data_IF_876283924182
#
_entry.id   IF_876283924182
#
_cell.length_a   1.000
_cell.length_b   1.000
_cell.length_c   1.000
_cell.angle_alpha   90.00
_cell.angle_beta   90.00
_cell.angle_gamma   90.00
#
_symmetry.space_group_name_H-M   'P 1'
#
loop_
_entity.id
_entity.type
_entity.pdbx_description
1 polymer ?
#
# COMPACT_ATOMS: atom_id res chain seq x y z
N UNK A 1 -39.39 43.12 -22.87
CA UNK A 1 -37.70 43.10 -22.39
C UNK A 1 -37.80 41.82 -21.42
N UNK A 2 -38.68 40.33 -22.07
CA UNK A 2 -38.40 39.52 -21.56
C UNK A 2 -37.15 38.28 -21.99
N UNK A 3 -37.32 38.60 -23.22
CA UNK A 3 -36.58 37.60 -23.72
C UNK A 3 -34.99 37.69 -23.32
N UNK A 4 -34.21 38.68 -23.03
CA UNK A 4 -33.00 38.63 -23.19
C UNK A 4 -32.84 38.20 -21.42
N UNK A 5 -33.96 38.46 -21.00
CA UNK A 5 -34.08 38.02 -18.83
C UNK A 5 -34.69 36.56 -19.05
N UNK A 6 -34.46 35.73 -20.43
CA UNK A 6 -34.69 34.08 -20.52
C UNK A 6 -33.22 33.78 -20.88
N UNK A 7 -32.25 34.15 -21.61
CA UNK A 7 -31.41 33.50 -22.34
C UNK A 7 -30.31 33.74 -20.85
N UNK A 8 -30.18 34.89 -20.27
CA UNK A 8 -29.34 34.66 -19.21
C UNK A 8 -29.76 33.64 -17.80
N UNK A 9 -30.82 33.77 -17.49
CA UNK A 9 -30.83 32.49 -16.58
C UNK A 9 -30.80 30.98 -17.21
N UNK A 10 -31.08 30.85 -18.28
CA UNK A 10 -30.49 29.59 -19.15
C UNK A 10 -28.98 29.20 -18.50
N UNK A 11 -28.10 30.13 -18.71
CA UNK A 11 -26.80 30.17 -19.28
C UNK A 11 -26.24 30.27 -17.66
N UNK A 12 -27.13 31.02 -16.57
CA UNK A 12 -26.60 30.68 -15.21
C UNK A 12 -26.89 28.92 -14.63
N UNK A 13 -28.13 28.83 -14.85
CA UNK A 13 -28.45 27.52 -14.52
C UNK A 13 -27.56 26.32 -15.38
N UNK A 14 -26.94 26.34 -16.38
CA UNK A 14 -26.11 25.61 -17.47
C UNK A 14 -24.85 25.31 -16.42
N UNK A 15 -23.99 27.16 -16.04
CA UNK A 15 -23.07 26.94 -15.60
C UNK A 15 -23.01 26.32 -13.89
N UNK A 16 -23.80 26.71 -13.53
CA UNK A 16 -23.93 26.20 -12.06
C UNK A 16 -24.29 24.84 -11.88
N UNK A 17 -24.68 23.94 -13.07
CA UNK A 17 -24.79 22.42 -13.11
C UNK A 17 -23.43 22.14 -13.79
N UNK A 18 -22.88 22.52 -14.55
CA UNK A 18 -21.45 21.98 -14.83
C UNK A 18 -20.41 22.19 -13.48
N UNK A 19 -20.80 23.52 -12.82
CA UNK A 19 -20.19 23.54 -11.73
C UNK A 19 -19.97 22.60 -10.57
N UNK A 20 -21.38 22.07 -10.35
CA UNK A 20 -21.86 21.06 -9.54
C UNK A 20 -21.39 19.32 -9.91
N UNK A 21 -21.48 19.27 -11.05
CA UNK A 21 -21.34 17.94 -11.70
C UNK A 21 -19.35 18.34 -11.78
N UNK A 22 -18.83 18.96 -12.52
CA UNK A 22 -17.60 19.24 -11.89
C UNK A 22 -16.67 18.91 -10.15
N UNK A 23 -17.16 20.06 -9.33
CA UNK A 23 -17.16 19.50 -8.10
C UNK A 23 -17.58 18.17 -7.51
N UNK A 24 -18.28 17.43 -8.06
CA UNK A 24 -18.86 15.84 -7.46
C UNK A 24 -17.64 15.30 -8.20
N UNK A 25 -17.51 15.33 -9.57
CA UNK A 25 -16.13 14.45 -9.99
C UNK A 25 -15.04 14.85 -9.25
N UNK A 26 -14.59 15.75 -8.54
CA UNK A 26 -13.09 16.23 -8.08
C UNK A 26 -13.18 15.48 -6.55
N UNK A 27 -14.33 15.49 -6.19
CA UNK A 27 -14.68 14.79 -4.97
C UNK A 27 -15.08 13.34 -4.97
N UNK A 28 -15.13 12.98 -5.83
CA UNK A 28 -15.70 11.55 -6.06
C UNK A 28 -14.59 10.29 -6.11
N UNK A 29 -13.85 11.28 -6.84
CA UNK A 29 -12.80 10.67 -7.62
C UNK A 29 -13.00 10.56 -9.11
N UNK A 30 -11.31 10.75 -9.71
CA UNK A 30 -11.65 9.99 -11.53
C UNK A 30 -11.64 9.01 -11.52
N UNK A 31 -11.62 8.48 -13.04
CA UNK A 31 -11.66 7.10 -12.97
C UNK A 31 -10.28 6.70 -13.19
N UNK A 32 -9.03 7.39 -13.17
CA UNK A 32 -7.56 7.41 -12.82
C UNK A 32 -7.72 6.86 -11.05
N UNK A 33 -8.58 7.50 -10.09
CA UNK A 33 -7.85 7.06 -9.11
C UNK A 33 -8.31 5.67 -8.34
N UNK A 34 -9.37 5.29 -9.24
CA UNK A 34 -9.73 3.57 -9.17
C UNK A 34 -9.04 2.97 -9.40
N UNK A 35 -8.22 3.29 -10.44
CA UNK A 35 -6.91 2.41 -10.91
C UNK A 35 -5.71 2.64 -10.22
N UNK A 36 -5.39 3.80 -9.57
CA UNK A 36 -4.36 3.92 -8.71
C UNK A 36 -4.23 2.96 -7.66
N UNK A 37 -5.81 2.97 -6.88
CA UNK A 37 -6.76 2.29 -5.95
C UNK A 37 -5.92 0.59 -5.76
N UNK A 38 -6.25 0.07 -7.32
CA UNK A 38 -6.42 -1.35 -7.48
C UNK A 38 -4.98 -1.63 -7.58
N UNK A 39 -4.25 -0.64 -8.30
CA UNK A 39 -2.66 -0.90 -8.04
C UNK A 39 -1.78 -1.36 -6.58
N UNK A 40 -2.31 -0.03 -5.73
CA UNK A 40 -1.98 -0.01 -4.51
C UNK A 40 -2.45 -1.06 -3.74
N UNK A 41 -3.66 -1.55 -3.99
CA UNK A 41 -4.27 -3.20 -3.61
C UNK A 41 -3.37 -4.37 -4.01
N UNK A 42 -2.47 -4.21 -5.53
CA UNK A 42 -2.05 -5.24 -5.42
C UNK A 42 -0.80 -5.06 -4.91
N UNK A 43 -0.05 -3.48 -4.40
CA UNK A 43 1.21 -3.84 -3.28
C UNK A 43 0.90 -4.05 -2.45
N UNK A 44 -0.09 -3.18 -1.83
CA UNK A 44 -0.52 -4.03 -0.45
C UNK A 44 -0.76 -5.67 -0.38
N UNK A 45 -1.01 -6.98 -1.35
CA UNK A 45 -1.25 -8.11 -1.50
C UNK A 45 -0.18 -8.47 -1.48
N UNK A 46 1.07 -8.27 -2.29
CA UNK A 46 2.20 -8.65 -2.42
C UNK A 46 3.38 -8.34 -1.15
N UNK A 47 3.16 -7.04 -0.09
CA UNK A 47 3.67 -6.98 1.07
C UNK A 47 3.22 -7.96 2.41
N UNK A 48 1.75 -8.12 2.11
CA UNK A 48 1.00 -9.01 3.04
C UNK A 48 1.52 -10.38 2.59
N UNK A 49 1.94 -11.11 2.07
CA UNK A 49 2.44 -12.30 1.45
C UNK A 49 4.47 -12.41 1.86
N UNK A 50 4.63 -11.26 1.33
CA UNK A 50 6.03 -11.29 1.85
C UNK A 50 6.07 -11.41 3.77
N UNK A 51 5.18 -10.88 4.17
CA UNK A 51 5.15 -10.63 5.55
C UNK A 51 5.00 -12.01 5.85
N UNK A 52 3.60 -13.11 5.56
CA UNK A 52 3.35 -14.11 5.85
C UNK A 52 4.41 -15.10 5.37
N UNK A 53 5.41 -15.14 4.68
CA UNK A 53 6.66 -15.96 4.12
C UNK A 53 7.61 -15.65 5.05
N UNK A 54 7.86 -13.90 5.78
CA UNK A 54 8.70 -13.84 6.75
C UNK A 54 8.38 -14.99 8.14
N UNK A 55 7.14 -14.83 8.32
CA UNK A 55 7.02 -15.67 9.61
C UNK A 55 7.10 -17.35 9.40
N UNK A 56 6.79 -17.67 8.49
CA UNK A 56 7.13 -18.37 8.19
C UNK A 56 8.19 -19.43 7.97
N UNK A 57 9.56 -18.41 7.80
CA UNK A 57 10.77 -18.50 7.35
C UNK A 57 11.61 -18.16 8.84
N UNK A 58 10.92 -17.97 9.77
CA UNK A 58 11.08 -17.03 11.38
C UNK A 58 11.06 -18.09 12.07
N UNK A 59 10.07 -19.10 11.49
CA UNK A 59 9.26 -20.06 12.48
C UNK A 59 10.73 -21.77 12.15
N UNK A 60 10.81 -21.64 10.41
CA UNK A 60 12.19 -22.68 10.06
C UNK A 60 13.64 -22.29 10.33
N UNK A 61 13.59 -20.99 10.36
CA UNK A 61 15.26 -20.60 10.87
C UNK A 61 14.98 -20.22 12.96
N UNK A 62 14.25 -20.41 13.58
CA UNK A 62 14.33 -19.96 15.13
C UNK A 62 14.35 -18.56 15.01
N UNK A 63 14.71 -17.66 14.31
CA UNK A 63 15.32 -16.69 14.23
C UNK A 63 14.39 -15.37 13.04
N UNK A 64 14.09 -14.49 13.49
CA UNK A 64 13.72 -13.39 12.41
C UNK A 64 14.71 -13.06 11.40
N UNK A 65 14.32 -12.91 9.78
CA UNK A 65 15.25 -13.18 9.28
C UNK A 65 14.53 -12.29 7.55
N UNK A 66 15.13 -11.44 7.06
CA UNK A 66 14.67 -10.33 5.84
C UNK A 66 14.82 -11.31 4.57
N UNK A 67 15.51 -12.86 4.65
CA UNK A 67 15.77 -13.50 3.25
C UNK A 67 14.35 -14.22 3.76
N UNK A 68 13.75 -13.99 2.43
CA UNK A 68 12.30 -14.57 1.93
C UNK A 68 12.50 -15.46 1.02
N UNK A 69 13.66 -16.40 0.40
CA UNK A 69 13.65 -17.36 -0.54
C UNK A 69 13.03 -18.21 -0.15
N UNK A 70 12.37 -19.21 -1.29
CA UNK A 70 11.46 -20.30 -1.15
C UNK A 70 12.26 -21.64 -0.50
N UNK A 71 11.91 -21.93 0.18
CA UNK A 71 12.33 -23.73 1.25
C UNK A 71 10.99 -24.77 0.97
N UNK A 72 12.09 -26.05 1.59
CA UNK A 72 10.79 -26.74 1.48
C UNK A 72 9.70 -26.78 2.60
N UNK A 73 10.15 -26.11 3.72
CA UNK A 73 9.01 -25.91 4.88
C UNK A 73 8.25 -24.69 4.34
N UNK A 74 8.39 -23.62 3.73
CA UNK A 74 8.08 -22.59 3.17
C UNK A 74 8.04 -22.23 1.58
N UNK A 75 7.47 -22.93 0.82
CA UNK A 75 7.68 -23.09 -0.76
C UNK A 75 7.16 -21.93 -1.34
N UNK A 76 6.50 -20.69 -0.67
CA UNK A 76 5.70 -19.69 -1.17
C UNK A 76 7.06 -18.96 -2.39
N UNK A 77 6.19 -18.80 -3.33
CA UNK A 77 7.63 -17.90 -4.53
C UNK A 77 6.68 -16.34 -4.38
N UNK A 78 7.71 -15.63 -4.13
CA UNK A 78 6.89 -14.42 -3.88
C UNK A 78 7.22 -13.24 -4.98
N UNK A 79 6.74 -12.48 -5.20
CA UNK A 79 7.29 -11.56 -5.92
C UNK A 79 7.55 -10.07 -5.20
N UNK A 80 8.59 -9.99 -5.05
CA UNK A 80 9.33 -8.59 -4.32
C UNK A 80 9.47 -7.93 -5.29
N UNK A 81 9.19 -7.53 -6.15
CA UNK A 81 8.96 -6.41 -7.18
C UNK A 81 7.83 -6.04 -7.58
N UNK A 82 7.45 -4.49 -7.60
CA UNK A 82 6.16 -3.84 -8.55
C UNK A 82 6.05 -4.21 -9.39
N UNK A 83 4.82 -4.61 -9.49
CA UNK A 83 4.60 -5.25 -11.62
C UNK A 83 4.29 -4.09 -12.30
N UNK A 84 4.00 -2.54 -11.76
CA UNK A 84 3.55 -1.02 -11.97
C UNK A 84 4.89 -0.71 -12.36
N UNK A 85 5.96 -0.81 -11.82
CA UNK A 85 7.31 0.85 -11.48
C UNK A 85 8.40 -0.34 -11.67
N UNK A 86 8.26 -1.94 -12.02
CA UNK A 86 9.59 -2.57 -11.49
C UNK A 86 10.20 -2.51 -10.56
N UNK A 87 10.08 -1.79 -9.88
CA UNK A 87 10.96 -1.27 -8.12
C UNK A 87 11.05 -2.69 -7.44
N UNK A 88 11.82 -3.28 -6.90
CA UNK A 88 12.04 -3.97 -5.86
C UNK A 88 11.55 -3.54 -4.56
N UNK A 89 10.60 -4.08 -3.99
CA UNK A 89 9.87 -3.94 -2.39
C UNK A 89 11.41 -3.54 -1.71
N UNK A 90 11.68 -2.79 -0.56
CA UNK A 90 12.16 -2.86 0.21
C UNK A 90 12.02 -3.61 1.47
N UNK A 91 12.63 -4.58 1.94
CA UNK A 91 12.50 -5.62 3.01
C UNK A 91 13.75 -5.79 3.64
N UNK A 92 13.72 -4.94 5.05
CA UNK A 92 15.13 -5.15 6.02
C UNK A 92 14.49 -4.80 7.76
N UNK A 93 15.56 -5.92 7.88
CA UNK A 93 15.52 -5.93 9.48
C UNK A 93 16.00 -4.64 10.54
N UNK A 94 14.86 -4.20 11.19
CA UNK A 94 14.85 -3.00 11.80
C UNK A 94 15.45 -3.50 12.85
N UNK A 95 14.73 -4.34 13.72
CA UNK A 95 15.75 -4.98 14.92
C UNK A 95 15.95 -6.23 14.87
N UNK A 96 16.20 -7.05 16.30
CA UNK A 96 16.09 -8.48 16.28
C UNK A 96 14.62 -9.43 15.44
N UNK A 97 13.86 -8.71 16.00
CA UNK A 97 12.37 -9.37 16.17
C UNK A 97 11.59 -8.03 15.01
N UNK A 98 11.99 -7.18 14.75
CA UNK A 98 11.15 -6.19 13.69
C UNK A 98 11.55 -5.69 12.06
N UNK A 99 10.82 -6.73 11.31
CA UNK A 99 10.85 -6.53 9.82
C UNK A 99 9.87 -4.90 9.20
N UNK A 100 10.95 -4.38 8.11
CA UNK A 100 10.19 -3.17 7.74
C UNK A 100 9.46 -4.05 6.21
N UNK A 101 8.57 -3.48 5.64
CA UNK A 101 7.96 -3.78 4.26
C UNK A 101 7.55 -2.51 3.77
N UNK A 102 8.78 -2.12 2.56
CA UNK A 102 8.48 -0.53 1.95
C UNK A 102 7.67 -0.95 0.57
N UNK A 103 6.86 -0.16 0.13
CA UNK A 103 6.32 0.10 -0.96
C UNK A 103 6.11 1.85 -1.57
N UNK A 104 6.59 2.09 -2.84
CA UNK A 104 5.58 3.16 -3.57
C UNK A 104 4.35 3.38 -3.82
N UNK A 105 3.44 3.80 -3.05
CA UNK A 105 2.36 3.78 -2.92
C UNK A 105 1.57 5.19 -3.96
N UNK A 106 0.47 5.24 -4.85
CA UNK A 106 0.59 6.17 -5.65
C UNK A 106 -0.61 7.07 -4.94
N UNK A 107 -1.35 6.80 -3.69
CA UNK A 107 -2.29 7.30 -2.92
C UNK A 107 -1.49 7.45 -1.53
N UNK A 108 -0.61 8.27 -0.82
CA UNK A 108 0.09 8.64 -0.19
C UNK A 108 -0.72 8.93 1.35
N UNK A 109 -2.52 9.65 0.96
CA UNK A 109 -3.62 9.67 1.94
C UNK A 109 -4.27 8.44 2.34
N UNK A 110 -3.83 7.12 1.15
CA UNK A 110 -4.61 5.97 1.86
C UNK A 110 -3.29 5.02 2.40
N UNK A 111 -1.85 5.64 2.15
CA UNK A 111 -1.04 5.38 2.87
C UNK A 111 -0.85 4.97 4.22
N UNK A 112 -1.55 6.58 4.93
CA UNK A 112 -1.10 6.68 6.34
C UNK A 112 -2.02 5.27 6.87
N UNK A 113 -3.08 4.94 6.57
CA UNK A 113 -4.14 3.38 6.90
C UNK A 113 -3.04 2.83 7.40
N UNK A 114 -1.80 2.30 6.32
CA UNK A 114 -0.19 1.88 6.87
C UNK A 114 0.53 1.99 7.50
N UNK A 115 0.41 2.98 8.35
CA UNK A 115 1.59 3.74 8.91
C UNK A 115 1.67 3.79 9.94
N UNK A 116 2.21 2.38 10.21
CA UNK A 116 3.15 1.84 11.33
C UNK A 116 4.44 2.19 11.29
N UNK A 117 5.58 3.43 11.13
CA UNK A 117 6.85 3.45 11.38
C UNK A 117 7.51 3.67 9.91
N UNK A 118 7.19 4.98 9.20
CA UNK A 118 7.66 5.66 8.29
C UNK A 118 9.29 6.13 8.60
N UNK A 119 9.94 5.52 10.22
CA UNK A 119 11.01 6.05 9.96
C UNK A 119 12.27 5.35 9.31
N UNK A 120 13.03 5.25 8.57
CA UNK A 120 13.46 4.68 7.23
C UNK A 120 12.73 4.58 5.93
N UNK A 121 11.65 5.34 5.88
CA UNK A 121 11.10 5.47 4.68
C UNK A 121 11.55 6.24 3.17
N UNK A 122 11.66 5.97 2.37
CA UNK A 122 12.57 6.84 1.25
C UNK A 122 11.04 7.80 0.88
N UNK A 123 11.70 8.95 0.54
CA UNK A 123 10.65 9.75 -0.30
C UNK A 123 9.67 9.54 -0.92
N UNK A 124 8.45 9.23 -0.81
CA UNK A 124 7.16 8.86 -1.71
C UNK A 124 6.88 7.36 -0.91
N UNK A 125 7.58 6.77 -0.41
CA UNK A 125 6.85 5.15 0.47
C UNK A 125 6.51 5.37 1.64
N UNK A 126 5.74 4.27 2.21
CA UNK A 126 4.69 3.70 3.20
C UNK A 126 5.39 2.49 3.25
N UNK A 127 5.58 2.32 4.62
CA UNK A 127 6.24 0.97 4.62
C UNK A 127 4.89 0.53 5.91
N UNK A 128 4.89 -1.17 6.06
CA UNK A 128 4.54 -1.50 6.98
C UNK A 128 5.69 -2.37 7.91
N UNK A 129 5.71 -2.33 9.69
CA UNK A 129 6.62 -2.66 10.61
C UNK A 129 5.42 -3.84 10.92
N UNK A 130 6.42 -4.90 10.71
CA UNK A 130 5.67 -5.74 11.81
C UNK A 130 7.12 -6.63 12.60
N UNK A 131 6.02 -7.41 13.70
CA UNK A 131 6.81 -7.91 14.94
C UNK A 131 6.79 -9.04 14.50
N UNK A 132 8.15 -9.84 14.43
CA UNK A 132 7.80 -11.50 14.64
C UNK A 132 7.29 -12.08 15.81
N UNK A 133 6.70 -13.52 15.86
CA UNK A 133 6.66 -14.07 17.17
C UNK A 133 7.93 -14.13 18.17
N UNK A 134 8.05 -14.15 19.37
CA UNK A 134 9.18 -14.07 20.32
C UNK A 134 9.33 -15.09 20.98
N UNK A 135 8.46 -16.27 20.78
CA UNK A 135 8.38 -17.31 21.48
C UNK A 135 9.39 -18.60 20.08
N UNK A 136 9.95 -18.11 19.34
CA UNK A 136 11.06 -18.72 18.54
C UNK A 136 12.29 -18.94 19.60
N UNK A 137 12.56 -18.88 20.52
CA UNK A 137 13.47 -19.35 21.66
C UNK A 137 13.15 -19.85 22.74
N UNK A 138 11.98 -20.52 22.39
CA UNK A 138 11.26 -21.40 23.93
C UNK A 138 11.94 -22.94 23.08
N UNK A 139 12.23 -23.38 21.88
CA UNK A 139 12.51 -24.83 21.13
C UNK A 139 13.59 -25.53 21.90
N UNK A 140 14.90 -24.88 22.19
CA UNK A 140 15.58 -25.06 23.05
C UNK A 140 16.19 -25.33 24.54
N UNK A 141 15.22 -26.27 24.56
CA UNK A 141 15.24 -26.65 26.38
C UNK A 141 14.63 -28.44 26.54
N UNK A 142 15.46 -29.13 25.49
CA UNK A 142 15.56 -30.84 25.61
C UNK A 142 16.49 -31.02 25.68
#
# INVERSE_FOLDING_TARGET
MTERRQGWAVWTIAAVAVALIGTGLVFSGGPMQGRAERRDAVRMHDLNAAQTQAICRAFEAGAATADLAPTAACPETLRLTDPFTDRPYRIEMVDADNLRFCAVFERPDHATAYRNLTDGAEPGESCLIHRLPQDLDRGTGG
#
